data_IF_573373586939
#
_entry.id   IF_573373586939
#
_cell.length_a   1.000
_cell.length_b   1.000
_cell.length_c   1.000
_cell.angle_alpha   90.00
_cell.angle_beta   90.00
_cell.angle_gamma   90.00
#
_symmetry.space_group_name_H-M   'P 1'
#
loop_
_entity.id
_entity.type
_entity.pdbx_description
1 polymer ?
#
# COMPACT_ATOMS: atom_id res chain seq x y z
N UNK A 1 -0.47 26.74 -17.72
CA UNK A 1 0.15 25.68 -18.08
C UNK A 1 -0.69 24.23 -17.23
N UNK A 2 -0.76 24.37 -15.93
CA UNK A 2 -1.83 23.68 -15.05
C UNK A 2 -3.08 23.65 -15.57
N UNK A 3 -3.97 24.57 -15.98
CA UNK A 3 -5.57 24.74 -16.32
C UNK A 3 -5.66 23.88 -17.84
N UNK A 4 -4.72 24.27 -18.55
CA UNK A 4 -4.59 23.48 -19.76
C UNK A 4 -4.30 21.95 -20.04
N UNK A 5 -3.57 21.47 -18.84
CA UNK A 5 -3.29 19.92 -18.69
C UNK A 5 -4.58 19.64 -17.75
N UNK A 6 -5.39 19.79 -17.06
CA UNK A 6 -6.56 19.74 -16.64
C UNK A 6 -7.61 19.39 -16.98
N UNK A 7 -7.45 20.37 -18.38
CA UNK A 7 -8.54 20.20 -19.54
C UNK A 7 -8.96 19.21 -19.91
N UNK A 8 -6.94 19.12 -20.79
CA UNK A 8 -6.95 18.19 -21.50
C UNK A 8 -6.91 17.00 -20.81
N UNK A 9 -6.55 16.55 -19.52
CA UNK A 9 -6.67 15.12 -18.78
C UNK A 9 -8.12 15.09 -19.07
N UNK A 10 -8.74 16.00 -18.30
CA UNK A 10 -10.95 15.73 -18.34
C UNK A 10 -10.83 15.39 -19.65
N UNK A 11 -10.71 16.02 -20.54
CA UNK A 11 -11.08 15.63 -21.88
C UNK A 11 -10.46 14.50 -22.58
N UNK A 12 -9.26 13.97 -22.30
CA UNK A 12 -8.72 12.56 -22.92
C UNK A 12 -8.84 10.97 -21.50
N UNK A 13 -9.59 11.25 -20.45
CA UNK A 13 -9.42 10.95 -19.38
C UNK A 13 -10.02 10.85 -18.53
N UNK A 14 -11.18 11.44 -18.38
CA UNK A 14 -12.55 11.50 -17.31
C UNK A 14 -12.59 10.88 -16.38
N UNK A 15 -12.08 9.97 -16.25
CA UNK A 15 -12.52 9.01 -15.29
C UNK A 15 -11.55 9.13 -14.54
N UNK A 16 -10.10 9.11 -14.94
CA UNK A 16 -8.92 9.10 -14.14
C UNK A 16 -8.67 10.68 -13.58
N UNK A 17 -9.21 11.65 -14.41
CA UNK A 17 -9.46 12.74 -13.61
C UNK A 17 -10.98 13.11 -12.72
N UNK A 18 -11.64 12.51 -12.86
CA UNK A 18 -12.88 12.15 -11.42
C UNK A 18 -12.42 11.63 -10.08
N UNK A 19 -11.44 10.56 -10.75
CA UNK A 19 -10.68 9.61 -9.39
C UNK A 19 -9.83 10.48 -8.64
N UNK A 20 -9.08 11.12 -8.91
CA UNK A 20 -8.31 12.25 -8.58
C UNK A 20 -8.95 13.54 -7.81
N UNK A 21 -10.05 13.62 -8.62
CA UNK A 21 -10.50 14.56 -7.87
C UNK A 21 -11.31 14.44 -6.52
N UNK A 22 -12.29 13.12 -6.97
CA UNK A 22 -12.82 12.01 -5.25
C UNK A 22 -12.13 12.18 -4.42
N UNK A 23 -10.63 12.59 -4.31
CA UNK A 23 -9.81 11.92 -2.93
C UNK A 23 -9.01 12.90 -2.33
N UNK A 24 -9.54 14.08 -2.60
CA UNK A 24 -8.49 15.58 -1.84
C UNK A 24 -8.58 15.51 -0.86
N UNK A 25 -9.58 14.87 -0.37
CA UNK A 25 -9.83 15.00 1.23
C UNK A 25 -9.20 13.42 1.94
N UNK A 26 -8.40 13.88 2.86
CA UNK A 26 -7.36 12.19 3.61
C UNK A 26 -9.04 11.30 4.12
N UNK A 27 -9.79 12.46 4.39
CA UNK A 27 -10.94 11.44 5.16
C UNK A 27 -11.78 11.13 4.04
N UNK A 28 -12.07 11.20 3.02
CA UNK A 28 -12.60 10.31 1.81
C UNK A 28 -11.92 9.07 1.22
N UNK A 29 -10.33 8.85 1.23
CA UNK A 29 -9.41 7.81 0.80
C UNK A 29 -9.86 6.50 2.20
N UNK A 30 -10.12 6.51 3.10
CA UNK A 30 -10.73 5.33 3.53
C UNK A 30 -12.11 4.42 3.35
N UNK A 31 -13.20 5.50 2.87
CA UNK A 31 -14.40 5.17 2.71
C UNK A 31 -14.26 4.46 1.58
N UNK A 32 -13.94 5.23 0.77
CA UNK A 32 -13.31 4.85 -0.92
C UNK A 32 -12.81 3.24 -0.85
N UNK A 33 -11.30 2.96 -0.33
CA UNK A 33 -10.58 1.84 -0.54
C UNK A 33 -11.25 0.86 0.28
N UNK A 34 -12.33 0.99 0.91
CA UNK A 34 -13.31 0.14 1.88
C UNK A 34 -14.58 -0.40 1.40
N UNK A 35 -14.96 0.37 0.21
CA UNK A 35 -15.97 -0.05 -1.05
C UNK A 35 -15.81 -0.51 -1.80
N UNK A 36 -14.70 -0.18 -2.60
CA UNK A 36 -14.04 -1.00 -3.77
C UNK A 36 -13.51 -2.26 -3.05
N UNK A 37 -14.01 -3.04 -3.80
CA UNK A 37 -13.89 -4.65 -3.04
C UNK A 37 -12.09 -4.76 -3.86
N UNK A 38 -12.27 -4.25 -4.98
CA UNK A 38 -10.90 -4.39 -5.94
C UNK A 38 -10.69 -3.11 -6.87
N UNK A 39 -9.86 -2.69 -6.71
CA UNK A 39 -9.03 -1.32 -7.36
C UNK A 39 -8.03 -1.43 -7.80
N UNK A 40 -7.76 -0.57 -8.19
CA UNK A 40 -6.06 -0.26 -9.48
C UNK A 40 -5.47 0.96 -8.21
N UNK A 41 -4.28 1.48 -8.47
CA UNK A 41 -3.64 2.51 -7.84
C UNK A 41 -2.29 2.67 -8.67
N UNK A 42 -1.69 3.38 -8.47
CA UNK A 42 -0.21 3.69 -8.98
C UNK A 42 0.74 4.75 -8.17
N UNK A 43 1.97 3.93 -8.24
CA UNK A 43 2.82 4.07 -7.49
C UNK A 43 4.20 5.08 -8.73
N UNK A 44 4.60 5.84 -8.06
CA UNK A 44 5.84 6.52 -9.33
C UNK A 44 7.05 6.73 -8.18
N UNK A 45 8.09 5.62 -8.53
CA UNK A 45 9.16 5.92 -8.35
C UNK A 45 10.54 6.62 -9.28
N UNK A 46 10.85 5.76 -9.91
CA UNK A 46 11.58 5.79 -11.33
C UNK A 46 10.50 6.22 -12.50
N UNK A 47 9.78 5.09 -12.22
CA UNK A 47 8.62 4.67 -13.31
C UNK A 47 7.21 4.77 -12.93
N UNK A 48 6.03 5.16 -13.90
CA UNK A 48 5.10 4.67 -13.26
C UNK A 48 4.61 3.67 -13.37
N UNK A 49 3.94 2.44 -12.38
CA UNK A 49 3.19 1.30 -12.26
C UNK A 49 2.55 1.29 -11.56
N UNK A 50 1.17 0.33 -12.32
CA UNK A 50 -0.67 0.00 -12.15
C UNK A 50 -0.04 -1.25 -10.78
N UNK A 51 -0.89 -1.08 -9.92
CA UNK A 51 -1.06 -2.26 -9.17
C UNK A 51 -2.78 -2.23 -9.07
N UNK A 52 -3.03 -3.74 -8.83
CA UNK A 52 -4.64 -3.91 -8.52
C UNK A 52 -4.36 -4.76 -7.14
N UNK A 53 -5.15 -4.52 -6.55
CA UNK A 53 -5.10 -4.98 -5.01
C UNK A 53 -6.52 -5.00 -4.33
N UNK A 54 -6.52 -4.82 -3.05
CA UNK A 54 -7.53 -4.61 -1.90
C UNK A 54 -6.78 -4.39 -1.03
N UNK A 55 -7.79 -3.76 0.22
CA UNK A 55 -7.56 -3.06 1.29
C UNK A 55 -7.36 -4.00 2.20
N UNK A 56 -6.85 -4.30 2.94
CA UNK A 56 -6.09 -5.20 4.24
C UNK A 56 -6.76 -4.60 5.25
N UNK A 57 -6.17 -3.25 5.59
CA UNK A 57 -6.36 -3.03 7.07
C UNK A 57 -5.29 -1.47 7.46
N UNK A 58 -5.53 -1.11 8.81
CA UNK A 58 -4.86 0.35 8.81
C UNK A 58 -3.55 -0.05 9.45
N UNK A 59 -2.78 1.06 8.97
CA UNK A 59 -1.50 0.53 9.99
C UNK A 59 -1.36 1.23 11.54
N UNK A 60 -0.09 1.43 11.98
CA UNK A 60 0.07 2.21 13.01
C UNK A 60 0.08 3.41 13.05
N UNK A 61 0.12 3.70 11.91
CA UNK A 61 0.24 5.13 11.60
C UNK A 61 -1.26 5.86 11.43
N UNK A 62 -2.06 7.00 11.79
CA UNK A 62 -3.11 7.24 10.92
C UNK A 62 -2.85 7.26 9.62
N UNK A 63 -4.63 6.61 8.72
CA UNK A 63 -4.33 7.32 7.92
C UNK A 63 -3.06 6.84 6.82
N UNK A 64 -2.49 5.44 7.17
CA UNK A 64 -1.86 4.72 6.73
C UNK A 64 -2.16 3.54 6.40
N UNK A 65 -2.76 2.69 5.06
CA UNK A 65 -3.69 1.68 5.04
C UNK A 65 -2.64 0.59 4.51
N UNK A 66 -2.84 -0.58 4.86
CA UNK A 66 -2.44 -1.88 4.02
C UNK A 66 -2.96 -1.98 2.69
N UNK A 67 -2.40 -2.57 1.92
CA UNK A 67 -3.01 -2.42 0.70
C UNK A 67 -2.27 -4.42 0.19
N UNK A 68 -3.30 -5.20 -0.60
CA UNK A 68 -2.69 -6.31 -1.15
C UNK A 68 -2.17 -6.15 -2.52
N UNK A 69 -1.85 -6.77 -2.88
CA UNK A 69 -1.34 -6.32 -4.53
C UNK A 69 -1.75 -8.25 -5.27
N UNK A 70 -2.39 -8.39 -6.00
CA UNK A 70 -3.18 -9.45 -6.21
C UNK A 70 -2.29 -10.03 -7.24
N UNK A 71 -1.44 -9.85 -7.22
CA UNK A 71 -0.39 -10.35 -8.31
C UNK A 71 0.01 -11.90 -7.62
N UNK A 72 0.54 -11.29 -6.14
CA UNK A 72 1.38 -12.38 -5.19
C UNK A 72 -0.35 -13.55 -4.93
N UNK A 73 0.01 -14.85 -4.76
CA UNK A 73 -1.65 -15.86 -4.75
C UNK A 73 -1.33 -15.62 -3.22
N UNK A 74 -2.36 -15.46 -2.66
CA UNK A 74 -2.54 -15.41 -0.52
C UNK A 74 -1.98 -16.77 -0.33
N UNK A 75 -2.63 -17.75 -1.20
CA UNK A 75 -1.98 -19.09 -0.30
C UNK A 75 -0.80 -18.95 0.12
N UNK A 76 0.16 -18.44 -0.66
CA UNK A 76 1.57 -18.65 -0.45
C UNK A 76 1.63 -17.83 0.60
N UNK A 77 0.93 -16.76 1.55
CA UNK A 77 1.47 -16.01 2.16
C UNK A 77 0.53 -15.96 3.37
N UNK A 78 -0.81 -16.87 3.27
CA UNK A 78 -1.87 -17.01 4.62
C UNK A 78 -1.25 -18.04 5.29
N UNK A 79 -0.59 -18.68 4.76
CA UNK A 79 0.03 -19.81 5.97
C UNK A 79 1.40 -19.79 6.41
N UNK A 80 1.83 -18.39 6.35
CA UNK A 80 3.09 -17.81 7.26
C UNK A 80 2.96 -17.87 8.29
N UNK A 81 3.71 -18.35 9.15
CA UNK A 81 3.80 -16.97 10.81
C UNK A 81 4.22 -16.45 10.57
N UNK A 82 4.24 -15.37 11.97
CA UNK A 82 4.94 -14.01 11.43
C UNK A 82 6.11 -13.64 11.39
N UNK A 83 7.24 -14.68 11.92
CA UNK A 83 8.90 -14.33 11.53
C UNK A 83 8.60 -14.61 9.96
N UNK A 84 8.47 -15.52 9.36
CA UNK A 84 8.75 -16.13 7.78
C UNK A 84 7.77 -15.09 7.19
N UNK A 85 6.69 -14.36 7.59
CA UNK A 85 5.63 -13.38 7.54
C UNK A 85 6.81 -11.91 7.41
N UNK A 86 7.17 -11.51 7.76
CA UNK A 86 8.24 -10.62 8.16
C UNK A 86 9.71 -10.81 7.27
N UNK A 87 10.05 -11.89 7.52
CA UNK A 87 11.24 -12.15 5.94
C UNK A 87 10.07 -11.88 4.47
N UNK A 88 9.27 -12.49 4.58
CA UNK A 88 8.45 -12.35 2.95
C UNK A 88 8.14 -10.68 2.78
N UNK A 89 7.49 -10.12 3.41
CA UNK A 89 7.54 -8.59 3.23
C UNK A 89 8.91 -7.42 3.62
N UNK A 90 9.88 -8.39 3.40
CA UNK A 90 11.24 -7.25 3.60
C UNK A 90 11.64 -7.59 2.31
N UNK A 91 11.24 -8.23 1.51
CA UNK A 91 12.03 -8.97 -0.15
C UNK A 91 11.38 -7.83 -0.57
N UNK A 92 12.50 -7.42 -1.80
CA UNK A 92 12.26 -6.39 -2.75
C UNK A 92 10.90 -6.42 -3.86
N UNK A 93 10.49 -7.70 -4.20
CA UNK A 93 9.12 -7.60 -4.55
C UNK A 93 7.90 -7.25 -3.46
N UNK A 94 7.77 -6.37 -3.13
CA UNK A 94 6.24 -6.23 -1.82
C UNK A 94 4.99 -5.94 -2.56
N UNK A 95 4.54 -7.59 -2.15
CA UNK A 95 2.97 -7.37 -2.65
C UNK A 95 2.12 -7.08 -1.56
N UNK A 96 2.53 -6.33 0.12
CA UNK A 96 2.31 -5.39 0.60
C UNK A 96 2.25 -4.38 0.41
N UNK A 97 1.35 -3.13 -0.12
CA UNK A 97 1.59 -1.79 -0.43
C UNK A 97 1.30 -1.24 1.00
N UNK A 98 2.24 0.65 1.04
CA UNK A 98 1.05 1.05 1.87
C UNK A 98 0.56 2.57 1.11
N UNK A 99 -0.96 2.69 1.33
CA UNK A 99 -1.76 3.97 1.28
C UNK A 99 -1.54 5.39 1.73
N UNK A 100 -0.70 5.88 1.32
CA UNK A 100 -1.05 7.12 2.75
C UNK A 100 -2.06 7.96 2.22
N UNK A 101 -3.24 8.37 3.00
CA UNK A 101 -4.27 9.85 2.60
C UNK A 101 -3.98 10.73 2.24
N UNK A 102 -2.87 11.12 3.09
CA UNK A 102 -2.62 12.53 2.70
C UNK A 102 -1.51 12.93 1.43
N UNK A 103 -1.40 11.71 0.80
CA UNK A 103 -0.77 11.87 -0.71
C UNK A 103 -1.59 12.04 -1.92
N UNK A 104 -3.05 12.39 -1.55
CA UNK A 104 -3.77 11.76 -2.50
C UNK A 104 -4.04 11.46 -3.42
N UNK A 105 -4.19 9.91 -2.99
CA UNK A 105 -3.96 8.48 -3.63
C UNK A 105 -4.95 9.06 -5.26
N UNK A 106 -4.66 8.61 -6.30
CA UNK A 106 -5.78 7.91 -7.43
C UNK A 106 -6.17 6.53 -7.00
N UNK A 107 -7.49 6.29 -6.82
CA UNK A 107 -7.93 5.19 -6.94
C UNK A 107 -8.94 5.06 -8.01
N UNK A 108 -8.55 3.96 -8.74
CA UNK A 108 -8.89 3.75 -9.88
C UNK A 108 -9.76 2.53 -10.41
N UNK A 109 -10.93 1.97 -11.20
CA UNK A 109 -11.44 0.94 -11.55
C UNK A 109 -10.61 -0.36 -11.68
N UNK A 110 -10.80 -1.31 -11.47
CA UNK A 110 -9.85 -2.87 -11.60
C UNK A 110 -9.89 -3.09 -12.98
N UNK A 111 -10.65 -2.18 -13.82
CA UNK A 111 -10.33 -2.66 -15.52
C UNK A 111 -8.80 -1.96 -15.80
N UNK A 112 -8.52 -0.80 -15.22
CA UNK A 112 -7.26 -0.75 -15.23
C UNK A 112 -5.67 -1.48 -15.39
N UNK A 113 -6.48 -2.52 -14.07
CA UNK A 113 -5.21 -3.83 -13.96
C UNK A 113 -4.87 -4.98 -15.61
N UNK A 114 -5.57 -4.46 -16.43
CA UNK A 114 -5.84 -4.78 -17.89
C UNK A 114 -4.68 -4.25 -18.63
N UNK A 115 -3.85 -3.02 -17.95
CA UNK A 115 -3.01 -2.12 -19.01
C UNK A 115 -1.60 -2.88 -18.83
N UNK A 116 -1.48 -3.79 -17.14
CA UNK A 116 -0.76 -4.18 -17.00
C UNK A 116 -0.33 -5.50 -17.70
N UNK A 117 0.91 -6.65 -17.98
CA UNK A 117 0.44 -7.43 -19.14
C UNK A 117 0.53 -8.65 -17.25
N UNK A 118 1.44 -8.80 -16.49
CA UNK A 118 1.09 -9.72 -15.77
C UNK A 118 -0.18 -9.90 -14.68
N UNK A 119 -1.17 -8.81 -14.53
CA UNK A 119 -2.26 -9.08 -14.37
C UNK A 119 -3.24 -9.52 -16.04
N UNK A 120 -3.34 -9.22 -16.85
CA UNK A 120 -3.66 -9.49 -18.06
C UNK A 120 -3.34 -11.22 -17.74
N UNK A 121 -1.98 -12.19 -18.00
CA UNK A 121 -1.84 -13.32 -17.45
C UNK A 121 -2.53 -13.82 -16.73
N UNK A 122 -3.21 -13.47 -15.58
CA UNK A 122 -3.80 -13.79 -13.86
C UNK A 122 -5.14 -13.88 -14.80
N UNK A 123 -5.63 -12.89 -15.49
CA UNK A 123 -6.86 -12.96 -15.67
C UNK A 123 -8.00 -11.83 -14.74
N UNK A 124 -9.37 -11.59 -14.66
CA UNK A 124 -9.85 -11.53 -13.60
C UNK A 124 -10.33 -12.47 -12.63
N UNK A 125 -10.84 -13.83 -13.59
CA UNK A 125 -11.52 -14.69 -12.60
C UNK A 125 -10.42 -15.10 -11.64
N UNK A 126 -9.31 -14.92 -11.76
CA UNK A 126 -8.27 -15.70 -10.82
C UNK A 126 -8.04 -14.08 -9.74
N UNK A 127 -7.66 -13.03 -10.10
CA UNK A 127 -7.89 -12.53 -9.50
C UNK A 127 -9.15 -11.64 -8.47
N UNK A 128 -10.39 -12.54 -9.06
CA UNK A 128 -11.88 -12.41 -7.69
C UNK A 128 -11.08 -13.63 -6.79
N UNK A 129 -10.88 -14.64 -6.91
CA UNK A 129 -10.45 -15.94 -6.52
C UNK A 129 -9.82 -15.26 -5.06
N UNK A 130 -8.70 -14.72 -5.77
CA UNK A 130 -7.30 -13.85 -5.09
C UNK A 130 -7.74 -12.80 -3.67
N UNK A 131 -8.78 -12.34 -4.14
CA UNK A 131 -9.67 -11.19 -3.59
C UNK A 131 -10.49 -11.63 -2.56
N UNK A 132 -11.21 -13.27 -2.65
CA UNK A 132 -12.12 -13.43 -1.90
C UNK A 132 -10.94 -14.45 -0.52
N UNK A 133 -10.35 -14.65 -0.86
CA UNK A 133 -9.11 -15.46 -0.31
C UNK A 133 -8.42 -14.32 0.80
N UNK A 134 -8.23 -12.99 0.16
CA UNK A 134 -7.92 -12.44 1.38
C UNK A 134 -8.74 -11.52 2.23
N UNK A 135 -9.91 -11.86 1.47
CA UNK A 135 -11.40 -10.90 2.30
C UNK A 135 -11.47 -11.47 3.40
N UNK A 136 -11.72 -12.91 3.09
CA UNK A 136 -12.28 -13.62 4.43
C UNK A 136 -10.78 -14.63 5.60
N UNK A 137 -9.65 -13.51 4.89
CA UNK A 137 -8.80 -13.93 6.29
C UNK A 137 -7.61 -12.49 6.48
N UNK A 138 -8.43 -11.53 5.92
CA UNK A 138 -8.45 -9.62 6.08
C UNK A 138 -8.01 -9.58 7.69
N UNK A 139 -8.71 -9.91 8.38
CA UNK A 139 -8.73 -9.59 9.70
C UNK A 139 -7.38 -10.12 10.52
N UNK A 140 -7.14 -11.15 10.52
CA UNK A 140 -5.99 -12.03 10.86
C UNK A 140 -4.23 -11.65 10.32
N UNK A 141 -4.62 -11.47 9.17
CA UNK A 141 -3.26 -10.44 7.65
C UNK A 141 -3.24 -9.70 8.66
N UNK A 142 -4.21 -8.63 8.46
CA UNK A 142 -4.05 -7.33 9.09
C UNK A 142 -3.32 -7.39 10.90
N UNK A 143 -3.98 -8.16 11.45
CA UNK A 143 -3.32 -8.04 12.92
C UNK A 143 -1.70 -8.86 12.81
N UNK A 144 -1.24 -9.58 12.00
CA UNK A 144 -0.17 -10.36 11.64
C UNK A 144 0.98 -8.62 11.24
N UNK A 145 0.09 -8.42 10.26
CA UNK A 145 1.49 -7.25 9.76
C UNK A 145 1.47 -5.82 10.76
N UNK A 146 0.64 -5.56 11.98
CA UNK A 146 0.38 -4.89 12.74
C UNK A 146 1.36 -5.34 13.83
N UNK A 147 1.63 -6.34 13.57
CA UNK A 147 2.69 -6.68 14.85
C UNK A 147 3.97 -6.65 14.31
N UNK A 148 4.24 -7.03 13.22
CA UNK A 148 5.09 -6.60 12.66
C UNK A 148 5.94 -5.16 12.38
N UNK A 149 4.95 -4.46 12.26
CA UNK A 149 4.85 -3.09 12.17
C UNK A 149 5.56 -1.95 13.62
N UNK A 150 4.80 -2.86 14.93
CA UNK A 150 5.16 -2.04 16.12
C UNK A 150 6.37 -2.81 16.76
N UNK A 151 6.96 -3.83 16.22
CA UNK A 151 7.91 -4.40 16.00
C UNK A 151 9.57 -3.67 15.68
N UNK A 152 9.05 -3.34 14.09
CA UNK A 152 9.95 -2.91 13.30
C UNK A 152 9.87 -0.92 14.43
N UNK A 153 8.84 -1.09 14.83
CA UNK A 153 8.57 1.04 15.16
C UNK A 153 9.55 0.94 16.31
N UNK A 154 9.68 -0.13 17.06
CA UNK A 154 10.06 -0.35 18.41
C UNK A 154 11.84 -0.83 18.25
N UNK A 155 11.98 -1.29 17.21
CA UNK A 155 13.44 -1.00 17.50
C UNK A 155 14.22 -0.28 16.47
N UNK A 156 13.65 0.74 16.03
CA UNK A 156 13.52 2.00 15.49
C UNK A 156 14.28 3.08 16.76
N UNK A 157 13.38 2.92 17.71
CA UNK A 157 13.29 4.19 18.80
C UNK A 157 14.73 3.63 19.65
N UNK A 158 14.85 2.68 19.64
CA UNK A 158 15.70 1.64 21.02
C UNK A 158 17.16 2.34 19.85
N UNK A 159 17.04 2.30 18.60
CA UNK A 159 18.32 2.50 17.85
C UNK A 159 18.56 3.96 18.00
N UNK A 160 17.30 4.54 17.68
CA UNK A 160 17.55 6.26 17.75
C UNK A 160 17.87 6.84 18.99
N UNK A 161 17.73 5.92 20.61
CA UNK A 161 17.75 6.32 22.09
C UNK A 161 19.40 5.77 21.72
N UNK A 162 19.99 4.42 21.62
CA UNK A 162 21.01 4.71 21.40
C UNK A 162 22.36 5.43 20.63
N UNK A 163 21.72 6.06 19.66
CA UNK A 163 22.63 6.98 19.11
C UNK A 163 22.62 8.31 19.61
N UNK A 164 21.73 8.89 20.04
CA UNK A 164 21.73 9.74 20.69
C UNK A 164 22.96 9.74 22.14
N UNK A 165 22.74 8.53 22.72
CA UNK A 165 23.72 8.79 23.88
C UNK A 165 25.04 8.58 23.56
N UNK A 166 25.27 7.52 22.48
CA UNK A 166 26.68 8.01 21.84
C UNK A 166 26.80 9.19 21.65
N UNK A 167 26.39 10.11 20.67
CA UNK A 167 26.81 11.23 20.45
C UNK A 167 26.89 12.50 21.83
N UNK A 168 26.06 12.21 22.84
CA UNK A 168 26.45 12.58 23.80
C UNK A 168 28.07 12.12 24.78
N UNK A 169 28.30 11.39 24.92
CA UNK A 169 28.99 10.75 25.03
C UNK A 169 30.30 11.05 24.17
N UNK A 170 30.17 11.21 23.44
CA UNK A 170 31.46 11.80 22.20
C UNK A 170 31.66 13.48 22.79
N UNK A 171 30.97 14.21 22.72
CA UNK A 171 30.67 15.33 23.54
C UNK A 171 31.21 15.71 24.49
N UNK A 172 31.07 15.01 25.50
CA UNK A 172 31.94 14.93 26.99
C UNK A 172 33.10 14.16 26.61
N UNK A 173 34.05 13.51 26.30
CA UNK A 173 35.23 13.42 25.90
C UNK A 173 35.99 13.99 25.47
N UNK A 174 35.53 15.52 25.06
CA UNK A 174 36.49 16.46 24.41
C UNK A 174 36.86 17.69 24.92
N UNK A 175 36.39 17.09 26.70
CA UNK A 175 36.31 18.84 27.29
C UNK A 175 37.45 18.12 28.46
#
# INVERSE_FOLDING_TARGET
>A
VTLLLSKLLKEKSPDIFNAALALRRKTDVLPKIKKEKIFCWHESFFMTKIYCGTYIGEQIFPGWYYLYDLRKNPEDILSLNINNLKEEISKSKKWVRTLKANRSPIIMDKKYSMLDEEYKEIGYSEINKRYKLIEKHREELSHKLRIIDEEKFKDKLDFDQENKLARSEEHTSEL
#
